data_IF_263689661292
#
_entry.id   IF_263689661292
#
_cell.length_a   1.000
_cell.length_b   1.000
_cell.length_c   1.000
_cell.angle_alpha   90.00
_cell.angle_beta   90.00
_cell.angle_gamma   90.00
#
_symmetry.space_group_name_H-M   'P 1'
#
loop_
_entity.id
_entity.type
_entity.pdbx_description
1 polymer ?
#
# COMPACT_ATOMS: atom_id res chain seq x y z
N UNK A 1 20.72 5.12 -4.43
CA UNK A 1 19.13 4.51 -4.59
C UNK A 1 19.72 2.51 -3.90
N UNK A 2 20.42 2.01 -3.94
CA UNK A 2 21.03 0.71 -3.99
C UNK A 2 21.47 0.88 -2.03
N UNK A 3 21.77 1.72 -1.21
CA UNK A 3 22.06 1.84 -0.06
C UNK A 3 20.93 2.27 1.16
N UNK A 4 19.52 2.73 0.05
CA UNK A 4 19.24 3.62 0.89
C UNK A 4 17.67 2.05 0.76
N UNK A 5 18.26 1.81 -0.30
CA UNK A 5 16.88 0.33 -0.28
C UNK A 5 17.25 -0.88 0.54
N UNK A 6 18.90 -1.15 0.63
CA UNK A 6 19.20 -2.22 1.81
C UNK A 6 18.85 -2.06 2.95
N UNK A 7 19.01 -0.17 3.68
CA UNK A 7 18.48 0.22 5.00
C UNK A 7 17.49 -0.07 5.36
N UNK A 8 16.24 0.78 4.14
CA UNK A 8 14.57 0.51 3.75
C UNK A 8 14.37 -1.34 4.02
N UNK A 9 15.32 -2.16 3.90
CA UNK A 9 14.50 -3.92 4.18
C UNK A 9 15.54 -3.94 5.15
N UNK A 10 16.39 -2.97 5.85
CA UNK A 10 17.27 -3.70 7.41
C UNK A 10 15.96 -4.44 8.53
N UNK A 11 16.32 -5.28 9.75
CA UNK A 11 16.02 -5.72 10.72
C UNK A 11 15.94 -4.67 11.47
N UNK A 12 17.21 -3.80 11.40
CA UNK A 12 17.29 -2.61 12.69
C UNK A 12 15.83 -1.17 12.13
N UNK A 13 14.97 -1.05 13.27
CA UNK A 13 14.52 0.22 13.05
C UNK A 13 15.58 1.54 12.86
N UNK A 14 16.51 1.73 13.38
CA UNK A 14 17.18 2.82 13.26
C UNK A 14 17.68 3.21 11.83
N UNK A 15 18.20 1.58 11.15
CA UNK A 15 18.53 1.88 9.76
C UNK A 15 17.23 2.34 8.93
N UNK A 16 16.14 1.47 8.79
CA UNK A 16 14.79 1.67 8.29
C UNK A 16 14.57 3.33 8.27
N UNK A 17 14.75 3.85 9.32
CA UNK A 17 14.61 5.08 10.03
C UNK A 17 15.79 6.28 8.73
N UNK A 18 16.88 5.89 9.37
CA UNK A 18 18.05 6.51 8.22
C UNK A 18 18.06 6.51 7.19
N UNK A 19 17.60 5.34 6.35
CA UNK A 19 17.02 4.60 4.50
C UNK A 19 15.90 5.69 4.64
N UNK A 20 15.19 5.91 5.43
CA UNK A 20 13.95 7.22 4.66
C UNK A 20 14.25 8.42 4.77
N UNK A 21 15.41 8.83 5.74
CA UNK A 21 15.80 10.34 5.48
C UNK A 21 16.21 10.32 4.32
N UNK A 22 17.49 9.18 3.89
CA UNK A 22 18.16 8.86 2.63
C UNK A 22 17.18 9.62 1.91
N UNK A 23 15.92 8.97 1.73
CA UNK A 23 14.94 8.67 0.34
C UNK A 23 14.92 9.99 0.06
N UNK A 24 14.19 10.50 1.52
CA UNK A 24 13.38 11.57 1.36
C UNK A 24 14.36 12.82 0.82
N UNK A 25 15.63 13.11 0.84
CA UNK A 25 16.61 13.92 1.08
C UNK A 25 16.72 13.73 -0.78
N UNK A 26 16.63 12.26 -1.26
CA UNK A 26 16.60 11.94 -2.52
C UNK A 26 16.09 12.05 -3.34
N UNK A 27 14.81 12.77 -2.64
CA UNK A 27 13.52 12.52 -3.13
C UNK A 27 13.59 14.15 -4.57
N UNK A 28 14.13 15.02 -3.71
CA UNK A 28 14.40 16.16 -4.34
C UNK A 28 15.43 16.10 -5.49
N UNK A 29 15.79 15.37 -5.67
CA UNK A 29 16.81 15.65 -6.41
C UNK A 29 16.63 14.59 -7.54
N UNK A 30 15.59 14.33 -7.85
CA UNK A 30 15.17 13.45 -9.13
C UNK A 30 14.79 14.10 -9.95
N UNK A 31 15.83 13.85 -11.42
CA UNK A 31 16.11 14.05 -12.56
C UNK A 31 14.48 13.41 -13.50
N UNK A 32 14.06 12.52 -13.22
CA UNK A 32 13.08 11.43 -13.99
C UNK A 32 11.75 11.41 -13.01
N UNK A 33 10.57 11.23 -13.50
CA UNK A 33 9.11 11.03 -13.29
C UNK A 33 9.31 9.36 -12.75
N UNK A 34 9.81 8.86 -13.65
CA UNK A 34 10.15 7.38 -13.53
C UNK A 34 11.11 7.22 -11.69
N UNK A 35 12.12 7.46 -11.76
CA UNK A 35 13.14 7.49 -10.75
C UNK A 35 12.30 8.01 -9.45
N UNK A 36 11.45 9.24 -9.53
CA UNK A 36 10.77 9.76 -8.38
C UNK A 36 9.90 8.71 -8.12
N UNK A 37 8.95 8.06 -8.71
CA UNK A 37 8.33 7.27 -8.62
C UNK A 37 8.47 5.67 -8.12
N UNK A 38 9.59 5.58 -8.41
CA UNK A 38 10.68 4.19 -7.44
C UNK A 38 10.75 4.73 -6.02
N UNK A 39 11.19 6.07 -6.04
CA UNK A 39 11.71 6.86 -4.66
C UNK A 39 10.52 6.70 -3.46
N UNK A 40 9.29 7.15 -4.38
CA UNK A 40 7.92 7.27 -3.68
C UNK A 40 7.51 6.10 -3.10
N UNK A 41 7.76 4.90 -4.00
CA UNK A 41 7.37 3.57 -3.66
C UNK A 41 8.24 3.21 -2.51
N UNK A 42 9.54 3.11 -2.50
CA UNK A 42 10.68 2.99 -1.36
C UNK A 42 10.47 3.33 -0.08
N UNK A 43 10.31 4.58 -0.06
CA UNK A 43 9.23 5.59 1.19
C UNK A 43 8.51 4.95 1.77
N UNK A 44 7.55 4.38 0.99
CA UNK A 44 5.94 4.15 1.24
C UNK A 44 6.27 2.40 1.79
N UNK A 45 7.32 1.98 1.24
CA UNK A 45 7.70 0.70 1.99
C UNK A 45 8.40 0.54 3.53
N UNK A 46 9.25 1.91 3.47
CA UNK A 46 9.91 2.25 4.54
C UNK A 46 8.73 2.56 5.69
N UNK A 47 7.71 3.30 5.33
CA UNK A 47 6.92 4.04 6.30
C UNK A 47 6.18 2.72 6.75
N UNK A 48 5.90 1.98 6.06
CA UNK A 48 4.99 0.53 6.28
C UNK A 48 5.41 -0.46 7.52
N UNK A 49 6.90 -0.49 7.22
CA UNK A 49 7.93 -0.88 8.12
C UNK A 49 8.37 -0.39 9.58
N UNK A 50 8.08 0.69 9.60
CA UNK A 50 7.74 1.46 10.85
C UNK A 50 6.37 1.46 11.55
N UNK A 51 5.19 1.22 10.69
CA UNK A 51 4.30 1.82 11.63
C UNK A 51 3.29 2.39 10.90
N UNK A 52 3.70 3.51 10.02
CA UNK A 52 3.21 4.79 9.73
C UNK A 52 2.47 4.59 8.72
N UNK A 53 1.32 3.51 8.67
CA UNK A 53 0.22 2.92 7.73
C UNK A 53 -0.06 4.23 7.02
N UNK A 54 -0.81 5.32 7.99
CA UNK A 54 -1.57 6.29 7.07
C UNK A 54 -0.63 6.96 6.14
N UNK A 55 0.44 7.53 6.51
CA UNK A 55 1.66 8.03 5.66
C UNK A 55 1.99 6.91 4.47
N UNK A 56 2.44 5.84 4.52
CA UNK A 56 2.43 4.89 3.66
C UNK A 56 1.38 5.05 2.78
N UNK A 57 0.22 4.92 2.93
CA UNK A 57 -1.25 4.77 2.16
C UNK A 57 -1.08 6.21 1.10
N UNK A 58 -0.79 7.19 1.95
CA UNK A 58 -0.82 8.64 0.99
C UNK A 58 0.16 8.33 -0.34
N UNK A 59 1.33 7.86 0.31
CA UNK A 59 2.47 8.16 -0.95
C UNK A 59 2.17 7.02 -2.09
N UNK A 60 1.77 5.68 -1.57
CA UNK A 60 1.15 4.24 -2.46
C UNK A 60 -0.13 5.06 -3.01
N UNK A 61 -0.52 6.36 -3.21
CA UNK A 61 -1.75 6.42 -3.83
C UNK A 61 -1.14 7.53 -5.13
N UNK A 62 -0.06 7.97 -4.46
CA UNK A 62 0.89 9.04 -5.45
C UNK A 62 1.33 8.15 -6.73
N UNK A 63 1.79 6.93 -6.19
CA UNK A 63 2.44 6.60 -6.89
C UNK A 63 1.06 5.85 -7.90
N UNK A 64 0.23 5.37 -7.57
CA UNK A 64 -0.86 4.84 -8.26
C UNK A 64 -1.18 5.94 -9.42
N UNK A 65 -1.35 7.08 -8.43
CA UNK A 65 -1.89 8.33 -9.93
C UNK A 65 -1.01 8.27 -11.04
N UNK A 66 0.22 8.11 -10.73
CA UNK A 66 1.24 8.42 -12.38
C UNK A 66 1.12 6.51 -12.62
N UNK A 67 0.82 5.58 -11.82
CA UNK A 67 0.93 4.59 -13.10
C UNK A 67 0.35 3.76 -12.18
N UNK A 68 -1.21 3.81 -12.58
CA UNK A 68 -2.58 3.04 -12.09
C UNK A 68 -2.48 1.67 -12.36
N UNK A 69 -2.16 0.70 -12.76
CA UNK A 69 -1.62 -0.60 -13.02
C UNK A 69 -0.18 -1.26 -12.81
N UNK A 70 0.54 -0.58 -11.50
CA UNK A 70 1.98 -0.86 -11.20
C UNK A 70 0.92 -2.34 -10.15
N UNK A 71 1.39 -3.48 -9.95
CA UNK A 71 0.64 -4.80 -9.31
C UNK A 71 1.51 -4.28 -7.75
N UNK A 72 2.73 -3.96 -7.64
CA UNK A 72 3.76 -4.09 -6.38
C UNK A 72 2.75 -2.71 -5.51
N UNK A 73 2.27 -1.79 -6.09
CA UNK A 73 1.90 -0.49 -5.28
C UNK A 73 0.59 -1.34 -5.14
N UNK A 74 -0.03 -1.15 -5.48
CA UNK A 74 -1.68 -2.16 -5.69
C UNK A 74 -1.72 -3.04 -4.82
N UNK A 75 -0.75 -4.00 -4.50
CA UNK A 75 -0.14 -4.85 -3.44
C UNK A 75 -0.07 -4.34 -2.27
N UNK A 76 1.03 -3.33 -2.21
CA UNK A 76 1.23 -2.41 -0.97
C UNK A 76 -0.11 -1.58 -0.71
N UNK A 77 -0.92 -1.19 -1.14
CA UNK A 77 -2.04 -0.57 -0.31
C UNK A 77 -3.20 -0.97 -0.15
N UNK A 78 -3.40 -2.65 -0.90
CA UNK A 78 -4.47 -3.53 -0.07
C UNK A 78 -3.67 -4.08 1.57
N UNK A 79 -2.72 -4.21 1.20
CA UNK A 79 -1.69 -4.64 2.99
C UNK A 79 -1.65 -3.50 3.77
N UNK A 80 -1.36 -2.37 3.67
CA UNK A 80 -1.60 -1.08 4.48
C UNK A 80 -3.16 -0.79 4.88
N UNK A 81 -4.18 -0.65 4.20
CA UNK A 81 -5.51 -0.25 4.15
C UNK A 81 -5.91 -2.24 5.20
N UNK A 82 -5.72 -3.07 5.11
CA UNK A 82 -6.06 -4.04 5.51
C UNK A 82 -5.05 -3.87 7.11
N UNK A 83 -4.05 -3.34 7.12
CA UNK A 83 -3.03 -3.15 8.30
C UNK A 83 -4.16 -1.95 9.40
N UNK A 84 -4.29 -1.10 8.74
CA UNK A 84 -5.35 0.16 9.09
C UNK A 84 -6.44 -0.09 9.37
N UNK A 85 -7.38 -1.17 8.78
CA UNK A 85 -8.24 -1.45 8.82
C UNK A 85 -7.95 -2.50 10.55
N UNK A 86 -7.25 -3.60 10.21
CA UNK A 86 -7.17 -4.00 11.75
C UNK A 86 -6.53 -3.65 12.70
N UNK A 87 -6.18 -2.53 12.54
CA UNK A 87 -5.36 -1.57 14.03
C UNK A 87 -6.61 -1.07 14.42
N UNK A 88 -7.63 -0.39 13.22
CA UNK A 88 -8.89 0.30 13.91
C UNK A 88 -9.96 -0.43 14.38
N UNK A 89 -9.93 -2.29 13.96
CA UNK A 89 -10.82 -3.19 14.20
C UNK A 89 -10.95 -3.14 15.90
N UNK A 90 -9.78 -2.74 16.46
CA UNK A 90 -9.68 -2.86 17.72
C UNK A 90 -10.77 -2.27 18.26
N UNK A 91 -11.40 -1.11 17.84
CA UNK A 91 -12.39 0.01 18.00
C UNK A 91 -14.16 -0.31 17.48
N UNK A 92 -13.74 -0.64 16.17
CA UNK A 92 -15.05 -1.34 16.14
C UNK A 92 -14.83 -2.56 14.99
N UNK A 93 -16.18 -3.77 15.85
CA UNK A 93 -16.29 -4.62 15.77
C UNK A 93 -16.81 -4.85 13.75
N UNK A 94 -16.43 -5.66 13.45
CA UNK A 94 -16.55 -6.79 12.09
C UNK A 94 -18.13 -6.16 11.50
N UNK A 95 -18.15 -5.65 10.51
CA UNK A 95 -19.09 -5.89 9.54
C UNK A 95 -18.05 -6.24 7.92
N UNK A 96 -18.52 -7.62 8.13
CA UNK A 96 -18.54 -8.35 6.90
C UNK A 96 -19.31 -7.74 6.18
N UNK A 97 -19.17 -6.94 5.16
CA UNK A 97 -20.19 -6.80 3.84
C UNK A 97 -19.55 -7.47 2.58
N UNK A 98 -20.06 -8.37 2.29
CA UNK A 98 -20.31 -9.12 0.95
C UNK A 98 -19.15 -8.42 -0.30
N UNK A 99 -18.21 -9.60 -0.38
CA UNK A 99 -17.66 -9.47 -1.69
C UNK A 99 -17.97 -10.48 -2.72
N UNK A 100 -19.37 -10.96 -2.65
CA UNK A 100 -20.04 -11.92 -3.17
C UNK A 100 -20.55 -11.75 -4.90
N UNK A 101 -20.15 -9.99 -5.49
CA UNK A 101 -20.68 -9.93 -6.52
C UNK A 101 -19.99 -9.64 -7.65
N UNK A 102 -19.25 -10.83 -8.32
CA UNK A 102 -18.49 -11.30 -9.76
C UNK A 102 -18.90 -12.91 -10.07
N UNK A 103 -20.31 -12.96 -10.38
CA UNK A 103 -20.70 -14.11 -10.85
C UNK A 103 -21.51 -13.64 -11.23
N UNK A 104 -21.64 -12.22 -12.50
CA UNK A 104 -22.63 -12.66 -13.56
C UNK A 104 -23.35 -13.71 -14.30
N UNK A 105 -24.18 -13.98 -14.57
CA UNK A 105 -25.00 -14.94 -14.97
C UNK A 105 -25.05 -16.27 -14.38
N UNK A 106 -26.20 -16.54 -13.97
CA UNK A 106 -27.35 -17.51 -14.78
C UNK A 106 -29.03 -16.93 -14.44
N UNK A 107 -29.35 -15.99 -15.10
CA UNK A 107 -30.64 -16.25 -14.35
C UNK A 107 -31.07 -17.72 -15.06
N UNK A 108 -31.73 -18.11 -13.71
CA UNK A 108 -32.44 -19.36 -14.20
C UNK A 108 -33.61 -20.44 -13.14
N UNK A 109 -34.70 -19.60 -13.04
CA UNK A 109 -35.48 -20.57 -13.00
C UNK A 109 -35.51 -21.35 -11.44
N UNK A 110 -36.75 -21.22 -10.65
CA UNK A 110 -37.52 -21.91 -10.21
C UNK A 110 -38.48 -21.70 -9.23
N UNK A 111 -39.61 -20.45 -9.39
CA UNK A 111 -41.02 -19.91 -8.66
C UNK A 111 -41.26 -22.10 -8.13
N UNK A 112 -41.61 -22.31 -7.21
CA UNK A 112 -42.52 -23.08 -6.87
C UNK A 112 -43.09 -23.08 -5.20
N UNK A 113 -44.65 -22.42 -5.07
CA UNK A 113 -45.08 -22.81 -4.41
C UNK A 113 -46.11 -21.46 -4.18
N UNK A 114 -47.40 -21.28 -4.48
CA UNK A 114 -48.56 -21.88 -4.28
C UNK A 114 -49.42 -22.13 -5.23
#
# INVERSE_FOLDING_TARGET
MRLSWALVHSRQAEDVQRGIAMLEASLANSSSPLQQREKIYLLAVGYYRTGEFSRSRQLVEQCLEIAPDWRQALVLKKAVEERIAKDGVIGIGITATALGLIAGGIAAALTRRH
#
